data_IF_056153917437
#
_entry.id   IF_056153917437
#
_cell.length_a   1.000
_cell.length_b   1.000
_cell.length_c   1.000
_cell.angle_alpha   90.00
_cell.angle_beta   90.00
_cell.angle_gamma   90.00
#
_symmetry.space_group_name_H-M   'P 1'
#
loop_
_entity.id
_entity.type
_entity.pdbx_description
1 polymer ?
#
# COMPACT_ATOMS: atom_id res chain seq x y z
N UNK A 1 -28.78 72.99 16.11
CA UNK A 1 -28.48 71.93 15.54
C UNK A 1 -26.94 71.45 15.32
N UNK A 2 -26.90 70.69 16.73
CA UNK A 2 -25.33 70.28 17.03
C UNK A 2 -24.87 69.12 16.99
N UNK A 3 -24.07 68.53 15.60
CA UNK A 3 -23.93 67.32 15.27
C UNK A 3 -22.67 67.45 16.20
N UNK A 4 -23.14 66.70 17.18
CA UNK A 4 -21.44 65.88 17.96
C UNK A 4 -21.22 64.71 17.17
N UNK A 5 -19.76 65.17 16.45
CA UNK A 5 -18.78 64.04 16.23
C UNK A 5 -18.53 62.80 16.90
N UNK A 6 -18.84 61.86 17.02
CA UNK A 6 -18.89 60.69 17.32
C UNK A 6 -17.50 59.78 16.83
N UNK A 7 -16.35 59.89 18.01
CA UNK A 7 -15.01 59.92 17.71
C UNK A 7 -15.29 58.01 17.72
N UNK A 8 -15.78 57.06 17.04
CA UNK A 8 -15.57 55.67 16.66
C UNK A 8 -14.29 54.85 17.16
N UNK A 9 -13.89 54.36 17.95
CA UNK A 9 -13.03 53.81 18.79
C UNK A 9 -12.37 52.42 17.71
N UNK A 10 -11.14 53.00 16.92
CA UNK A 10 -10.89 51.94 15.87
C UNK A 10 -11.07 50.34 16.59
N UNK A 11 -11.22 49.48 16.23
CA UNK A 11 -11.79 47.90 16.62
C UNK A 11 -10.14 47.82 17.22
N UNK A 12 -9.91 47.49 18.18
CA UNK A 12 -8.28 46.47 18.39
C UNK A 12 -8.85 45.31 17.88
N UNK A 13 -7.46 44.75 17.06
CA UNK A 13 -7.45 43.30 16.17
C UNK A 13 -7.12 42.85 17.23
N UNK A 14 -8.12 41.75 17.98
CA UNK A 14 -7.65 40.78 18.62
C UNK A 14 -7.09 39.81 18.18
N UNK A 15 -5.87 39.45 18.48
CA UNK A 15 -4.84 38.57 17.92
C UNK A 15 -5.24 37.26 19.29
N UNK A 16 -6.05 36.24 18.00
CA UNK A 16 -6.58 35.71 18.62
C UNK A 16 -5.54 34.11 18.77
N UNK A 17 -5.15 33.41 19.69
CA UNK A 17 -4.38 32.10 19.91
C UNK A 17 -4.63 31.45 18.64
N UNK A 18 -3.23 31.47 18.43
CA UNK A 18 -2.83 30.04 17.12
C UNK A 18 -3.66 28.92 17.75
N UNK A 19 -4.53 28.15 17.17
CA UNK A 19 -5.10 26.90 17.42
C UNK A 19 -3.90 25.91 17.51
N UNK A 20 -4.08 24.91 18.60
CA UNK A 20 -3.24 23.18 18.74
C UNK A 20 -2.68 22.99 17.18
N UNK A 21 -3.70 23.06 16.37
CA UNK A 21 -3.65 22.69 15.17
C UNK A 21 -2.34 23.12 13.96
N UNK A 22 -2.90 24.85 14.26
CA UNK A 22 -1.69 25.41 13.44
C UNK A 22 -0.24 25.33 14.04
N UNK A 23 -0.20 25.16 15.41
CA UNK A 23 1.16 24.99 15.79
C UNK A 23 1.46 24.19 15.64
N UNK A 24 1.04 22.35 15.84
CA UNK A 24 1.46 21.10 14.97
C UNK A 24 1.60 21.70 13.39
N UNK A 25 0.89 22.00 12.58
CA UNK A 25 1.41 21.90 11.14
C UNK A 25 2.85 22.76 11.10
N UNK A 26 2.64 23.92 12.04
CA UNK A 26 4.04 24.58 11.96
C UNK A 26 5.37 24.16 12.57
N UNK A 27 4.95 23.39 13.45
CA UNK A 27 5.79 22.58 14.14
C UNK A 27 6.85 21.26 12.76
N UNK A 28 5.47 20.72 12.34
CA UNK A 28 5.55 19.49 11.20
C UNK A 28 6.55 20.09 9.79
N UNK A 29 6.23 21.35 9.64
CA UNK A 29 6.75 22.46 8.37
C UNK A 29 8.39 22.76 8.71
N UNK A 30 8.44 22.76 10.14
CA UNK A 30 9.76 23.44 10.91
C UNK A 30 10.66 22.15 10.83
N UNK A 31 10.09 21.04 10.87
CA UNK A 31 10.69 19.67 10.95
C UNK A 31 11.05 19.18 9.90
N UNK A 32 10.10 19.29 8.88
CA UNK A 32 10.31 18.85 7.35
C UNK A 32 11.76 19.68 6.59
N UNK A 33 11.54 20.76 6.97
CA UNK A 33 12.48 21.60 6.32
C UNK A 33 14.16 21.53 7.03
N UNK A 34 13.86 21.03 8.68
CA UNK A 34 15.21 20.60 9.16
C UNK A 34 15.71 19.01 8.59
N UNK A 35 14.94 18.67 8.40
CA UNK A 35 15.22 17.34 8.10
C UNK A 35 15.86 17.29 6.25
N UNK A 36 15.03 18.40 5.27
CA UNK A 36 16.11 18.52 4.49
C UNK A 36 16.79 19.20 3.86
N UNK A 37 17.10 19.89 4.63
CA UNK A 37 18.74 20.06 5.44
C UNK A 37 19.60 19.40 5.05
N UNK A 38 18.93 18.71 6.04
CA UNK A 38 20.01 17.79 7.21
C UNK A 38 20.13 16.62 5.88
N UNK A 39 19.06 16.12 5.04
CA UNK A 39 19.74 15.19 4.09
C UNK A 39 20.49 15.87 2.79
N UNK A 40 20.03 17.46 2.73
CA UNK A 40 21.29 18.01 1.65
C UNK A 40 23.17 18.17 1.70
N UNK A 41 22.85 18.32 3.69
CA UNK A 41 24.35 18.18 4.09
C UNK A 41 24.76 16.61 3.61
N UNK A 42 23.95 15.69 3.86
CA UNK A 42 24.80 14.43 3.75
C UNK A 42 24.93 14.31 2.16
N UNK A 43 23.98 14.10 1.58
CA UNK A 43 24.20 14.18 -0.19
C UNK A 43 25.60 15.24 -0.58
N UNK A 44 25.51 16.23 -0.10
CA UNK A 44 27.02 17.26 -0.22
C UNK A 44 28.20 16.36 0.66
N UNK A 45 27.97 15.60 1.32
CA UNK A 45 29.01 15.06 2.16
C UNK A 45 29.34 13.64 1.39
N UNK A 46 28.48 13.51 0.42
CA UNK A 46 28.62 12.03 -0.56
C UNK A 46 28.94 12.10 -2.20
N UNK A 47 29.14 13.68 -1.81
CA UNK A 47 29.15 13.97 -3.41
C UNK A 47 28.08 14.12 -4.28
N UNK A 48 27.20 13.49 -3.87
CA UNK A 48 26.03 13.51 -4.86
C UNK A 48 25.43 14.82 -5.32
N UNK A 49 25.08 15.17 -6.64
CA UNK A 49 24.66 16.32 -7.11
C UNK A 49 23.09 16.40 -6.33
N UNK A 50 22.96 17.29 -5.38
CA UNK A 50 21.75 17.28 -4.32
C UNK A 50 20.90 18.70 -5.59
N UNK A 51 20.72 18.35 -6.89
CA UNK A 51 20.14 19.17 -7.75
C UNK A 51 18.35 19.84 -6.99
N UNK A 52 18.93 21.11 -6.74
CA UNK A 52 17.61 21.55 -5.92
C UNK A 52 16.69 22.09 -7.24
N UNK A 53 17.34 22.45 -8.65
CA UNK A 53 16.55 22.43 -9.99
C UNK A 53 15.43 21.46 -10.38
N UNK A 54 15.84 19.94 -10.15
CA UNK A 54 14.71 18.75 -10.30
C UNK A 54 14.16 18.81 -9.41
N UNK A 55 14.40 19.10 -8.21
CA UNK A 55 13.07 19.13 -7.09
C UNK A 55 12.17 20.30 -7.47
N UNK A 56 12.61 21.23 -7.53
CA UNK A 56 11.55 22.41 -8.08
C UNK A 56 10.24 21.94 -9.64
N UNK A 57 11.21 21.33 -10.33
CA UNK A 57 10.53 20.28 -11.22
C UNK A 57 9.76 19.07 -11.20
N UNK A 58 9.95 18.69 -10.54
CA UNK A 58 9.43 17.46 -9.54
C UNK A 58 8.52 18.26 -8.55
N UNK A 59 8.59 19.11 -8.30
CA UNK A 59 6.91 19.27 -7.40
C UNK A 59 5.88 19.89 -8.22
N UNK A 60 6.32 20.84 -9.34
CA UNK A 60 6.17 21.10 -10.23
C UNK A 60 4.99 20.69 -11.19
N UNK A 61 5.81 19.10 -11.24
CA UNK A 61 5.34 18.04 -11.87
C UNK A 61 3.95 17.64 -11.19
N UNK A 62 4.24 16.83 -9.84
CA UNK A 62 3.28 16.28 -8.96
C UNK A 62 2.16 17.42 -8.79
N UNK A 63 2.24 19.01 -8.86
CA UNK A 63 1.10 19.67 -8.54
C UNK A 63 0.46 19.63 -10.31
N UNK A 64 1.08 19.35 -11.25
CA UNK A 64 0.48 19.04 -12.34
C UNK A 64 -0.82 18.10 -12.62
N UNK A 65 0.03 16.22 -11.92
CA UNK A 65 -0.48 15.58 -11.79
C UNK A 65 -1.64 15.22 -11.24
N UNK A 66 -1.87 15.99 -9.63
CA UNK A 66 -2.57 16.26 -9.10
C UNK A 66 -3.61 17.04 -9.54
N UNK A 67 -3.65 17.99 -10.64
CA UNK A 67 -4.97 19.11 -11.28
C UNK A 67 -5.48 18.38 -12.11
N UNK A 68 -4.30 17.25 -12.75
CA UNK A 68 -5.09 16.70 -14.00
C UNK A 68 -6.19 15.21 -13.39
N UNK A 69 -5.44 14.62 -12.11
CA UNK A 69 -6.41 13.86 -11.76
C UNK A 69 -7.21 14.51 -10.96
N UNK A 70 -7.37 15.27 -10.23
CA UNK A 70 -8.64 16.74 -10.21
C UNK A 70 -9.83 16.71 -11.18
N UNK A 71 -9.23 16.98 -12.81
CA UNK A 71 -9.89 17.19 -13.36
C UNK A 71 -10.79 15.91 -14.06
N UNK A 72 -9.71 14.80 -14.79
CA UNK A 72 -10.55 13.71 -14.69
C UNK A 72 -11.38 12.94 -14.17
N UNK A 73 -11.00 13.11 -12.26
CA UNK A 73 -12.00 13.23 -11.60
C UNK A 73 -13.76 13.85 -11.49
N UNK A 74 -13.52 14.71 -12.06
CA UNK A 74 -14.51 16.24 -12.33
C UNK A 74 -14.93 16.02 -13.80
N UNK A 75 -14.31 15.09 -14.93
CA UNK A 75 -14.77 14.84 -15.88
C UNK A 75 -15.63 13.86 -16.32
N UNK A 76 -15.40 12.63 -15.58
CA UNK A 76 -16.10 11.20 -15.32
C UNK A 76 -17.45 11.38 -14.34
N UNK A 77 -18.38 12.44 -15.14
CA UNK A 77 -19.96 12.69 -14.24
C UNK A 77 -20.11 12.04 -14.45
N UNK A 78 -20.46 10.64 -13.53
CA UNK A 78 -21.40 9.78 -13.00
C UNK A 78 -21.82 9.47 -11.55
N UNK A 79 -21.08 10.92 -10.97
CA UNK A 79 -21.65 10.24 -9.05
C UNK A 79 -22.40 11.27 -8.41
N UNK A 80 -23.35 11.81 -9.58
CA UNK A 80 -23.80 12.97 -8.40
C UNK A 80 -25.51 12.09 -8.88
N UNK A 81 -25.65 11.11 -8.27
CA UNK A 81 -26.52 9.88 -8.54
C UNK A 81 -27.14 10.11 -6.59
N UNK A 82 -27.88 11.46 -6.99
CA UNK A 82 -29.33 11.07 -6.20
C UNK A 82 -28.94 10.47 -4.44
N UNK A 83 -27.91 11.07 -3.80
CA UNK A 83 -28.34 10.84 -2.21
C UNK A 83 -29.48 11.49 -1.74
N UNK A 84 -30.39 10.42 -1.59
CA UNK A 84 -31.66 10.58 -1.26
C UNK A 84 -31.31 10.22 0.50
N UNK A 85 -31.80 11.43 1.01
CA UNK A 85 -31.55 11.31 2.28
C UNK A 85 -32.10 10.40 3.63
N UNK A 86 -31.72 8.89 3.22
CA UNK A 86 -32.51 8.55 3.76
C UNK A 86 -31.50 8.07 5.21
N UNK A 87 -33.02 8.82 6.16
CA UNK A 87 -33.12 8.17 7.75
C UNK A 87 -32.91 6.91 7.84
N UNK A 88 -31.88 6.61 8.17
CA UNK A 88 -31.53 5.59 8.78
C UNK A 88 -29.57 5.54 9.86
N UNK A 89 -29.69 6.32 10.76
CA UNK A 89 -28.25 6.20 11.77
C UNK A 89 -28.03 4.93 12.18
N UNK A 90 -27.00 4.16 12.35
CA UNK A 90 -26.93 3.12 13.22
C UNK A 90 -26.46 3.39 14.43
N UNK A 91 -27.02 2.97 15.38
CA UNK A 91 -27.37 3.57 16.93
C UNK A 91 -25.27 3.67 17.26
N UNK A 92 -24.80 5.13 17.41
CA UNK A 92 -23.71 5.48 17.80
C UNK A 92 -24.06 5.57 19.20
N UNK A 93 -24.00 4.16 20.19
CA UNK A 93 -24.17 4.17 21.98
C UNK A 93 -22.78 5.08 22.22
N UNK A 94 -23.59 6.19 23.21
CA UNK A 94 -23.25 7.18 23.47
C UNK A 94 -22.81 6.28 25.17
N UNK A 95 -21.89 5.72 25.09
CA UNK A 95 -20.88 5.13 26.36
C UNK A 95 -20.47 6.35 26.78
N UNK A 96 -21.19 7.04 27.60
CA UNK A 96 -20.32 8.48 28.69
C UNK A 96 -18.92 8.21 29.32
N UNK A 97 -18.29 8.47 29.17
CA UNK A 97 -16.67 7.96 29.71
C UNK A 97 -16.10 9.40 29.60
N UNK A 98 -16.82 10.80 29.92
CA UNK A 98 -16.30 11.98 30.19
C UNK A 98 -15.83 11.38 32.10
N UNK A 99 -14.54 10.92 31.96
CA UNK A 99 -13.72 10.80 33.21
C UNK A 99 -12.97 11.72 33.20
N UNK A 100 -13.34 12.63 34.46
CA UNK A 100 -13.47 13.73 35.17
C UNK A 100 -11.72 14.05 35.40
N UNK A 101 -11.43 15.36 34.94
CA UNK A 101 -10.46 16.23 35.52
C UNK A 101 -10.98 17.36 36.35
N UNK A 102 -11.54 16.99 37.10
CA UNK A 102 -12.64 17.52 38.48
C UNK A 102 -11.16 16.93 39.57
N UNK A 103 -10.32 17.96 39.55
CA UNK A 103 -9.14 17.40 40.87
C UNK A 103 -8.76 19.17 41.26
N UNK A 104 -9.58 20.13 40.94
CA UNK A 104 -9.28 21.50 41.59
C UNK A 104 -9.92 20.80 43.15
N UNK A 105 -9.89 20.23 44.41
CA UNK A 105 -10.08 20.00 45.63
C UNK A 105 -8.46 20.29 46.27
N UNK A 106 -8.12 21.28 46.86
CA UNK A 106 -8.22 22.30 47.77
C UNK A 106 -8.64 20.68 48.81
N UNK A 107 -7.30 19.92 49.28
CA UNK A 107 -7.60 20.18 50.74
C UNK A 107 -5.99 20.58 51.12
N UNK A 108 -6.26 21.51 52.26
CA UNK A 108 -7.18 21.88 53.46
C UNK A 108 -7.28 20.97 54.25
N UNK A 109 -5.88 20.08 54.43
CA UNK A 109 -5.37 19.23 55.18
C UNK A 109 -4.50 20.77 55.72
N UNK A 110 -5.33 21.16 56.46
CA UNK A 110 -5.65 21.13 58.00
C UNK A 110 -4.34 20.27 58.38
N UNK A 111 -3.08 20.90 58.98
CA UNK A 111 -2.34 21.12 59.42
C UNK A 111 -2.76 20.80 60.92
N UNK A 112 -3.31 19.66 61.41
CA UNK A 112 -3.79 19.51 62.64
C UNK A 112 -2.23 18.52 62.80
N UNK A 113 -1.02 19.35 62.92
CA UNK A 113 0.56 19.06 63.91
C UNK A 113 -1.00 19.95 65.28
N UNK A 114 -1.89 19.05 65.64
CA UNK A 114 -2.10 19.01 66.81
C UNK A 114 -0.59 18.43 67.50
N UNK A 115 -0.04 19.32 67.61
CA UNK A 115 1.00 19.39 69.13
C UNK A 115 0.44 18.80 70.33
N UNK A 116 0.09 17.32 70.20
CA UNK A 116 0.34 16.35 71.48
C UNK A 116 1.91 16.49 70.67
N UNK A 117 2.57 17.63 71.89
CA UNK A 117 3.95 17.62 72.19
C UNK A 117 3.27 17.33 73.68
N UNK A 118 3.37 15.04 73.50
CA UNK A 118 3.57 14.34 74.56
C UNK A 118 4.77 15.64 75.21
N UNK A 119 3.56 16.17 76.59
CA UNK A 119 4.19 17.00 77.23
C UNK A 119 5.28 16.07 78.39
N UNK A 120 6.66 16.13 77.42
CA UNK A 120 7.83 15.51 78.06
C UNK A 120 7.91 16.19 79.39
N UNK A 121 6.76 15.33 80.11
CA UNK A 121 6.89 15.58 81.65
C UNK A 121 8.60 15.59 82.05
N UNK A 122 8.99 15.97 81.97
CA UNK A 122 10.57 16.07 82.57
C UNK A 122 10.73 15.05 83.64
N UNK A 123 11.78 14.17 83.41
CA UNK A 123 12.01 12.95 84.05
C UNK A 123 11.28 13.28 85.68
N UNK A 124 10.39 12.88 86.47
CA UNK A 124 9.83 13.33 87.75
C UNK A 124 10.99 13.59 88.76
N UNK A 125 10.84 15.03 89.70
CA UNK A 125 11.65 15.64 90.33
C UNK A 125 11.95 14.04 91.33
N UNK A 126 13.51 14.29 91.80
CA UNK A 126 14.12 13.10 91.73
C UNK A 126 13.74 12.88 93.63
N UNK A 127 12.87 13.78 94.27
CA UNK A 127 12.23 13.38 95.71
C UNK A 127 11.22 12.91 96.13
N UNK A 128 10.16 12.32 94.84
CA UNK A 128 8.80 12.29 94.90
C UNK A 128 8.59 10.26 94.10
N UNK A 129 9.87 10.12 93.79
CA UNK A 129 9.86 8.44 93.46
C UNK A 129 11.08 7.94 94.06
N UNK A 130 11.08 6.68 94.65
CA UNK A 130 11.79 6.05 94.92
C UNK A 130 12.46 5.24 94.73
N UNK A 131 13.99 4.92 94.64
CA UNK A 131 15.36 4.73 93.84
C UNK A 131 14.75 3.67 92.82
N UNK A 132 14.18 2.82 93.20
CA UNK A 132 13.68 1.37 92.90
C UNK A 132 12.68 1.80 91.45
N UNK A 133 11.68 2.66 91.72
CA UNK A 133 10.63 3.32 90.66
C UNK A 133 11.37 4.29 89.60
N UNK A 134 11.98 5.34 89.88
CA UNK A 134 13.22 5.90 89.02
C UNK A 134 13.94 5.06 88.07
N UNK A 135 14.73 3.98 88.46
CA UNK A 135 14.82 2.72 87.49
C UNK A 135 14.21 2.13 86.78
N UNK A 136 13.15 2.02 87.16
CA UNK A 136 11.96 1.46 86.19
C UNK A 136 11.59 2.27 85.30
N UNK A 137 11.28 3.69 85.50
CA UNK A 137 10.78 4.66 84.65
C UNK A 137 11.81 4.99 83.73
N UNK A 138 13.11 5.04 84.25
CA UNK A 138 14.13 5.20 82.85
C UNK A 138 14.20 3.89 81.90
N UNK A 139 13.95 2.23 82.55
CA UNK A 139 14.09 1.67 81.70
C UNK A 139 12.97 1.79 80.77
N UNK A 140 11.69 1.77 81.58
CA UNK A 140 10.41 1.96 80.51
C UNK A 140 10.43 3.35 79.33
N UNK A 141 11.12 4.31 79.63
CA UNK A 141 11.28 5.72 78.30
C UNK A 141 12.11 4.82 77.53
N UNK A 142 13.39 4.31 78.11
CA UNK A 142 14.30 3.57 77.16
C UNK A 142 13.51 2.20 75.80
N UNK A 143 12.59 1.43 76.76
CA UNK A 143 11.53 0.96 75.89
C UNK A 143 10.95 1.59 74.66
N UNK A 144 10.18 2.91 75.19
CA UNK A 144 8.86 3.64 74.79
C UNK A 144 9.97 4.32 72.97
N UNK A 145 11.43 4.51 73.57
CA UNK A 145 12.23 5.36 72.74
C UNK A 145 12.61 4.46 71.34
N UNK A 146 13.07 3.34 71.93
CA UNK A 146 13.18 2.14 71.08
C UNK A 146 11.75 1.71 70.42
N UNK A 147 10.72 1.07 71.11
CA UNK A 147 9.98 1.15 69.83
C UNK A 147 9.21 1.95 68.60
N UNK A 148 9.32 3.90 69.26
CA UNK A 148 8.88 4.56 68.77
C UNK A 148 10.48 4.49 67.00
N UNK A 149 11.82 4.16 67.61
CA UNK A 149 12.50 3.93 67.00
C UNK A 149 12.22 3.05 65.80
N UNK A 150 11.81 2.06 66.36
CA UNK A 150 11.42 0.75 65.18
C UNK A 150 10.25 0.79 64.38
N UNK A 151 9.55 1.65 65.23
CA UNK A 151 8.28 2.30 63.93
C UNK A 151 8.47 2.73 63.06
N UNK A 152 9.10 4.00 63.38
CA UNK A 152 9.75 5.14 61.95
C UNK A 152 10.97 4.19 61.25
N UNK A 153 11.20 3.04 61.60
CA UNK A 153 12.32 2.24 60.58
C UNK A 153 11.42 1.63 59.91
N UNK A 154 10.31 1.08 60.55
CA UNK A 154 9.37 0.18 59.53
C UNK A 154 8.67 0.87 58.59
N UNK A 155 8.09 2.43 59.28
CA UNK A 155 7.48 3.10 58.53
C UNK A 155 8.44 3.61 56.99
N UNK A 156 9.73 3.78 57.33
CA UNK A 156 10.97 3.73 56.30
C UNK A 156 11.10 2.67 55.00
N UNK A 157 11.01 1.25 56.27
CA UNK A 157 11.24 0.42 55.24
C UNK A 157 9.89 -0.02 54.46
N UNK A 158 8.67 0.22 55.20
CA UNK A 158 7.55 0.56 54.28
C UNK A 158 7.03 1.17 53.18
N UNK A 159 7.76 2.47 52.81
CA UNK A 159 8.15 3.19 52.17
C UNK A 159 8.98 3.05 50.89
N UNK A 160 9.91 2.76 51.03
CA UNK A 160 10.93 2.15 50.68
C UNK A 160 10.61 1.16 49.65
N UNK A 161 10.05 -0.26 50.42
CA UNK A 161 9.28 -0.66 49.49
C UNK A 161 8.01 -0.50 48.22
N UNK A 162 7.55 -0.05 49.17
CA UNK A 162 6.51 0.79 47.82
C UNK A 162 6.98 1.56 46.56
N UNK A 163 8.11 2.52 46.86
CA UNK A 163 8.88 3.16 45.81
C UNK A 163 9.22 2.20 44.81
N UNK A 164 10.00 1.60 46.03
CA UNK A 164 10.51 0.34 44.58
C UNK A 164 10.03 -0.47 43.72
N UNK A 165 8.61 -1.55 44.51
CA UNK A 165 7.50 -1.84 43.82
C UNK A 165 7.26 -1.24 42.57
N UNK A 166 6.95 0.13 42.67
CA UNK A 166 6.22 1.09 41.95
C UNK A 166 7.58 1.54 40.60
N UNK A 167 8.91 1.78 40.95
CA UNK A 167 9.71 1.78 40.27
C UNK A 167 9.91 0.67 39.11
N UNK A 168 10.08 -0.45 39.92
CA UNK A 168 9.86 -1.90 38.85
C UNK A 168 8.91 -1.93 38.18
N UNK A 169 7.16 -1.66 38.82
CA UNK A 169 6.58 -1.89 38.05
C UNK A 169 6.12 -0.44 36.78
N UNK A 170 7.18 0.19 36.48
CA UNK A 170 7.43 1.30 36.06
C UNK A 170 7.99 1.15 34.80
N UNK A 171 9.34 0.77 35.33
CA UNK A 171 10.53 -0.35 34.30
C UNK A 171 9.79 -1.21 33.50
N UNK A 172 8.70 -2.26 34.31
CA UNK A 172 8.68 -3.15 33.20
C UNK A 172 7.67 -2.19 32.28
N UNK A 173 6.69 -1.20 32.31
CA UNK A 173 5.64 -1.08 31.17
C UNK A 173 6.65 -0.09 30.50
N UNK A 174 7.54 0.56 30.59
CA UNK A 174 8.68 1.00 29.94
C UNK A 174 9.10 0.08 28.39
N UNK A 175 10.12 -1.14 29.18
CA UNK A 175 9.73 -2.15 28.19
C UNK A 175 8.92 -3.00 27.52
N UNK A 176 7.96 -3.09 28.51
CA UNK A 176 6.97 -3.77 27.19
C UNK A 176 6.57 -2.76 26.42
N UNK A 177 6.08 -1.55 26.36
CA UNK A 177 5.91 -0.73 25.64
C UNK A 177 6.95 -0.28 24.75
N UNK A 178 8.80 -0.85 24.72
CA UNK A 178 9.65 -0.75 23.80
C UNK A 178 9.63 -2.19 23.20
N UNK A 179 9.04 -2.81 23.35
CA UNK A 179 9.41 -4.35 23.04
C UNK A 179 8.04 -3.84 21.89
N UNK A 180 6.63 -3.99 22.24
CA UNK A 180 5.59 -3.51 21.29
C UNK A 180 6.20 -2.30 20.14
N UNK A 181 6.40 -1.63 20.29
CA UNK A 181 7.11 -0.16 19.19
C UNK A 181 7.69 -0.86 18.18
N UNK A 182 8.70 -1.99 19.15
CA UNK A 182 9.96 -2.33 17.79
C UNK A 182 9.15 -3.69 17.10
N UNK A 183 8.27 -4.50 18.09
CA UNK A 183 7.78 -5.65 16.96
C UNK A 183 7.10 -5.03 15.91
N UNK A 184 6.19 -3.80 16.42
CA UNK A 184 5.41 -2.89 15.23
C UNK A 184 6.15 -2.55 14.16
N UNK A 185 7.78 -1.84 14.29
CA UNK A 185 8.39 -1.26 13.68
C UNK A 185 8.81 -2.73 12.65
N UNK A 186 8.87 -4.07 13.14
CA UNK A 186 9.58 -4.59 12.40
C UNK A 186 8.43 -5.65 11.89
N UNK A 187 7.35 -5.40 11.78
CA UNK A 187 6.10 -5.86 11.25
C UNK A 187 5.67 -4.79 9.93
N UNK A 188 5.44 -3.82 10.12
CA UNK A 188 5.78 -2.59 9.18
C UNK A 188 6.85 -2.66 8.15
N UNK A 189 8.35 -3.25 8.39
CA UNK A 189 9.28 -3.02 7.58
C UNK A 189 9.19 -4.91 7.08
N UNK A 190 8.37 -5.59 7.39
CA UNK A 190 8.05 -6.72 6.80
C UNK A 190 7.29 -6.86 5.51
N UNK A 191 5.97 -6.00 5.94
CA UNK A 191 4.74 -5.72 5.20
C UNK A 191 5.16 -4.93 4.30
N UNK A 192 6.10 -3.93 4.06
CA UNK A 192 7.06 -3.10 3.15
C UNK A 192 7.57 -3.80 2.36
N UNK A 193 8.25 -4.73 2.72
CA UNK A 193 9.26 -5.65 2.24
C UNK A 193 8.37 -6.44 1.01
N UNK A 194 7.33 -7.20 1.51
CA UNK A 194 6.47 -8.03 1.05
C UNK A 194 5.55 -7.72 0.05
N UNK A 195 5.19 -5.84 0.14
CA UNK A 195 4.74 -5.27 -0.66
C UNK A 195 5.26 -4.89 -1.70
N UNK A 196 6.47 -4.76 -1.89
CA UNK A 196 7.84 -4.26 -2.66
C UNK A 196 7.77 -5.27 -3.41
N UNK A 197 8.09 -6.70 -3.23
CA UNK A 197 8.26 -7.79 -3.43
C UNK A 197 7.27 -8.06 -4.57
N UNK A 198 6.23 -8.35 -3.59
CA UNK A 198 4.83 -8.23 -5.02
C UNK A 198 4.46 -7.39 -6.09
N UNK A 199 4.85 -6.32 -6.02
CA UNK A 199 5.16 -5.19 -6.93
C UNK A 199 5.88 -5.54 -7.94
N UNK A 200 6.98 -5.71 -7.78
CA UNK A 200 7.88 -6.54 -8.23
C UNK A 200 7.69 -7.18 -9.51
N UNK A 201 7.50 -8.52 -8.63
CA UNK A 201 6.68 -9.82 -9.09
C UNK A 201 5.55 -9.74 -9.84
N UNK A 202 4.37 -8.67 -9.57
CA UNK A 202 3.64 -8.20 -10.94
C UNK A 202 3.90 -7.26 -11.87
N UNK A 203 5.36 -6.75 -11.76
CA UNK A 203 5.79 -5.96 -12.76
C UNK A 203 6.57 -6.62 -13.79
N UNK A 204 7.20 -7.82 -13.19
CA UNK A 204 8.00 -8.92 -14.03
C UNK A 204 6.20 -9.63 -15.16
N UNK A 205 5.89 -10.13 -14.14
CA UNK A 205 5.02 -10.78 -14.73
C UNK A 205 3.82 -9.87 -16.17
N UNK A 206 3.70 -8.76 -15.76
CA UNK A 206 2.91 -7.83 -16.63
C UNK A 206 3.92 -7.85 -17.94
N UNK A 207 5.23 -7.41 -17.65
CA UNK A 207 6.28 -7.58 -18.79
C UNK A 207 6.50 -8.77 -19.60
N UNK A 208 6.39 -10.39 -18.81
CA UNK A 208 6.71 -11.37 -19.93
C UNK A 208 5.31 -10.96 -20.92
N UNK A 209 4.26 -11.31 -20.11
CA UNK A 209 2.38 -11.16 -20.75
C UNK A 209 2.28 -10.07 -22.39
N UNK A 210 3.52 -9.01 -21.97
CA UNK A 210 3.71 -7.54 -23.24
C UNK A 210 4.36 -8.17 -24.39
N UNK A 211 5.70 -9.19 -23.82
CA UNK A 211 6.50 -9.36 -24.44
C UNK A 211 5.88 -10.49 -25.38
N UNK A 212 5.34 -11.47 -24.73
CA UNK A 212 4.39 -12.58 -25.39
C UNK A 212 3.52 -12.21 -26.47
N UNK A 213 2.35 -11.33 -26.07
CA UNK A 213 1.73 -10.50 -26.78
C UNK A 213 2.58 -9.89 -27.75
N UNK A 214 3.47 -8.88 -28.06
CA UNK A 214 4.11 -8.71 -29.27
C UNK A 214 4.77 -9.40 -30.00
N UNK A 215 5.04 -10.99 -29.50
CA UNK A 215 5.87 -11.85 -30.23
C UNK A 215 5.11 -12.48 -30.77
N UNK A 216 3.10 -12.94 -30.14
CA UNK A 216 2.29 -13.39 -30.83
C UNK A 216 1.77 -12.31 -32.43
N UNK A 217 1.74 -10.96 -32.18
CA UNK A 217 1.27 -10.10 -32.90
C UNK A 217 2.13 -10.28 -34.24
N UNK A 218 4.18 -10.42 -33.98
CA UNK A 218 4.96 -10.62 -34.96
C UNK A 218 4.82 -11.83 -35.38
N UNK A 219 4.32 -12.53 -34.99
CA UNK A 219 3.48 -14.22 -35.55
C UNK A 219 2.97 -14.06 -36.51
N UNK A 220 1.79 -13.41 -36.22
CA UNK A 220 0.69 -13.03 -36.95
C UNK A 220 0.85 -12.47 -38.01
N UNK A 221 1.92 -11.13 -38.40
CA UNK A 221 2.70 -10.42 -39.14
C UNK A 221 3.27 -11.33 -39.62
N UNK A 222 4.27 -12.50 -39.67
CA UNK A 222 4.62 -13.17 -40.47
C UNK A 222 4.08 -14.10 -41.30
N UNK A 223 2.74 -14.76 -41.01
CA UNK A 223 1.54 -15.33 -41.47
C UNK A 223 0.98 -14.51 -42.29
N UNK A 224 1.39 -13.03 -42.02
CA UNK A 224 0.66 -12.54 -43.25
C UNK A 224 1.97 -12.59 -45.06
N UNK A 225 3.06 -11.97 -44.41
CA UNK A 225 4.28 -12.18 -45.41
C UNK A 225 4.14 -13.50 -45.79
N UNK A 226 3.99 -14.46 -45.22
CA UNK A 226 4.34 -15.79 -45.71
C UNK A 226 3.31 -15.83 -46.89
N UNK A 227 1.70 -15.81 -46.15
CA UNK A 227 0.80 -15.70 -47.07
C UNK A 227 0.71 -15.37 -48.24
N UNK A 228 1.08 -13.97 -48.27
CA UNK A 228 1.41 -13.37 -49.48
C UNK A 228 2.40 -13.73 -50.45
N UNK A 229 3.65 -14.04 -49.81
CA UNK A 229 4.68 -14.83 -50.43
C UNK A 229 4.72 -16.26 -51.34
N UNK A 230 3.56 -16.71 -50.52
CA UNK A 230 3.19 -18.09 -51.16
C UNK A 230 2.56 -18.14 -52.38
N UNK A 231 1.61 -17.14 -52.74
CA UNK A 231 0.27 -16.82 -53.73
C UNK A 231 0.97 -16.18 -54.79
N UNK A 232 2.08 -15.34 -54.40
CA UNK A 232 3.00 -14.64 -55.61
C UNK A 232 3.95 -15.47 -55.81
N UNK A 233 3.62 -15.50 -57.76
CA UNK A 233 4.20 -16.25 -58.29
C UNK A 233 6.12 -16.15 -59.07
N UNK A 234 6.46 -15.53 -57.68
CA UNK A 234 8.08 -15.30 -58.20
C UNK A 234 8.81 -16.32 -57.92
N UNK A 235 8.72 -17.27 -57.15
CA UNK A 235 9.53 -18.71 -56.97
C UNK A 235 8.97 -19.62 -57.60
N UNK A 236 9.60 -19.90 -58.66
CA UNK A 236 9.25 -21.34 -59.55
C UNK A 236 9.94 -22.58 -58.66
N UNK A 237 11.12 -22.92 -57.67
CA UNK A 237 11.64 -24.24 -57.79
C UNK A 237 12.11 -24.08 -55.97
N UNK A 238 11.15 -23.87 -55.35
CA UNK A 238 11.15 -24.66 -54.11
C UNK A 238 9.90 -26.09 -54.03
N UNK A 239 10.86 -27.14 -53.38
CA UNK A 239 10.01 -28.44 -53.12
C UNK A 239 9.22 -27.88 -51.46
N UNK A 240 8.03 -27.75 -52.06
CA UNK A 240 7.16 -26.99 -50.18
C UNK A 240 7.07 -28.47 -49.61
N UNK A 241 6.82 -28.09 -48.38
CA UNK A 241 6.58 -29.08 -48.03
C UNK A 241 4.96 -28.76 -46.54
N UNK A 242 4.20 -29.59 -45.73
CA UNK A 242 2.97 -29.31 -44.95
C UNK A 242 3.53 -28.34 -43.94
N UNK A 243 4.68 -28.55 -43.35
CA UNK A 243 5.22 -27.33 -42.71
C UNK A 243 5.46 -26.16 -42.97
N UNK A 244 5.60 -25.76 -44.40
CA UNK A 244 6.40 -24.80 -44.79
C UNK A 244 5.16 -23.97 -45.70
N UNK A 245 3.64 -24.30 -45.38
CA UNK A 245 2.24 -23.89 -45.64
C UNK A 245 2.02 -22.99 -44.11
N UNK A 246 1.83 -21.83 -44.17
CA UNK A 246 1.39 -20.52 -43.16
C UNK A 246 0.12 -21.08 -42.77
N UNK A 247 -0.54 -22.02 -42.28
CA UNK A 247 -1.60 -22.43 -41.49
C UNK A 247 -2.00 -21.42 -40.68
N UNK A 248 -3.03 -21.31 -40.76
CA UNK A 248 -4.06 -19.99 -39.56
C UNK A 248 -4.20 -20.50 -38.15
N UNK A 249 -3.40 -21.35 -37.66
CA UNK A 249 -3.65 -21.82 -36.38
C UNK A 249 -2.84 -21.18 -34.93
N UNK A 250 -3.27 -21.06 -34.31
CA UNK A 250 -3.11 -20.89 -32.79
C UNK A 250 -1.69 -21.84 -32.28
N UNK A 251 -0.87 -21.99 -33.09
CA UNK A 251 -0.08 -22.98 -32.52
C UNK A 251 0.63 -22.99 -30.84
N UNK A 252 0.07 -23.59 -30.36
CA UNK A 252 0.48 -23.51 -29.21
C UNK A 252 2.03 -23.98 -28.91
N UNK A 253 2.70 -22.82 -29.15
CA UNK A 253 4.02 -22.68 -28.71
C UNK A 253 4.20 -23.89 -27.79
N UNK A 254 4.84 -24.78 -27.14
CA UNK A 254 5.58 -25.91 -26.57
C UNK A 254 7.44 -24.57 -27.56
N UNK A 255 8.09 -24.34 -26.55
CA UNK A 255 9.31 -23.09 -26.85
C UNK A 255 9.98 -22.96 -27.56
N UNK A 256 9.75 -24.09 -29.02
CA UNK A 256 10.84 -24.57 -30.22
C UNK A 256 10.57 -24.37 -31.31
N UNK A 257 10.92 -23.88 -32.69
CA UNK A 257 10.24 -23.37 -33.44
C UNK A 257 10.05 -24.92 -34.36
N UNK A 258 9.80 -26.11 -34.12
CA UNK A 258 9.06 -26.85 -34.65
C UNK A 258 7.89 -27.22 -33.89
N UNK A 259 6.80 -26.59 -34.23
CA UNK A 259 5.35 -27.68 -34.15
C UNK A 259 5.20 -28.49 -35.11
N UNK A 260 5.12 -29.43 -35.36
CA UNK A 260 4.82 -30.39 -36.09
C UNK A 260 3.27 -30.68 -36.24
N UNK A 261 3.10 -29.42 -37.20
CA UNK A 261 1.53 -29.23 -37.51
C UNK A 261 0.98 -30.17 -37.85
N UNK A 262 0.11 -31.52 -37.12
CA UNK A 262 -0.59 -32.34 -37.63
C UNK A 262 -1.69 -31.98 -38.35
N UNK A 263 -2.33 -32.82 -39.26
CA UNK A 263 -3.85 -32.40 -39.54
C UNK A 263 -5.12 -32.48 -38.76
N UNK A 264 -4.63 -33.05 -37.34
CA UNK A 264 -5.66 -32.94 -36.11
C UNK A 264 -5.76 -31.84 -35.62
N UNK A 265 -4.74 -30.81 -35.81
CA UNK A 265 -4.49 -29.88 -34.74
C UNK A 265 -5.42 -28.07 -35.89
N UNK A 266 -5.58 -28.49 -36.89
CA UNK A 266 -6.70 -27.92 -37.82
C UNK A 266 -8.27 -27.33 -37.25
N UNK A 267 -8.04 -27.48 -35.99
CA UNK A 267 -9.45 -27.39 -34.98
C UNK A 267 -10.20 -26.04 -35.53
N UNK A 268 -11.34 -25.92 -35.09
CA UNK A 268 -12.51 -25.03 -35.59
C UNK A 268 -11.69 -23.93 -34.38
N UNK A 269 -11.60 -24.18 -33.31
CA UNK A 269 -10.99 -23.42 -32.26
C UNK A 269 -9.34 -22.67 -32.26
N UNK A 270 -8.90 -23.19 -32.71
CA UNK A 270 -7.64 -22.95 -32.85
C UNK A 270 -7.45 -22.15 -33.93
N UNK A 271 -7.87 -22.44 -35.09
CA UNK A 271 -8.02 -21.07 -36.10
C UNK A 271 -8.93 -19.74 -36.06
N UNK A 272 -10.21 -20.40 -35.31
CA UNK A 272 -10.78 -19.17 -34.87
C UNK A 272 -10.39 -18.03 -33.98
N UNK A 273 -9.32 -18.63 -32.95
CA UNK A 273 -8.55 -18.07 -31.76
C UNK A 273 -7.37 -17.07 -32.60
N UNK A 274 -7.12 -18.16 -33.57
CA UNK A 274 -5.60 -17.70 -34.28
C UNK A 274 -6.18 -15.91 -35.48
N UNK A 275 -7.28 -16.20 -36.28
CA UNK A 275 -8.05 -15.46 -37.04
C UNK A 275 -8.97 -14.23 -36.15
N UNK A 276 -9.10 -14.51 -34.99
CA UNK A 276 -9.63 -13.26 -34.29
C UNK A 276 -9.23 -12.41 -33.75
N UNK A 277 -7.92 -13.17 -32.99
CA UNK A 277 -6.76 -11.90 -32.56
C UNK A 277 -6.05 -11.22 -33.77
N UNK A 278 -5.70 -11.92 -34.60
CA UNK A 278 -5.50 -11.23 -36.30
C UNK A 278 -6.65 -10.06 -36.22
N UNK A 279 -7.93 -10.22 -36.31
CA UNK A 279 -8.48 -9.07 -36.63
C UNK A 279 -8.16 -7.89 -35.26
N UNK A 280 -8.38 -8.22 -34.37
CA UNK A 280 -8.36 -7.49 -32.90
C UNK A 280 -7.46 -6.92 -32.96
N UNK A 281 -6.03 -6.98 -33.77
CA UNK A 281 -4.62 -6.40 -33.61
C UNK A 281 -4.85 -5.52 -34.80
N UNK A 282 -5.55 -5.84 -35.93
CA UNK A 282 -6.10 -4.87 -36.75
C UNK A 282 -6.55 -3.54 -36.87
N UNK A 283 -7.40 -4.06 -35.70
CA UNK A 283 -8.79 -3.13 -35.33
C UNK A 283 -9.87 -3.38 -36.26
N UNK A 284 -9.77 -4.34 -37.00
CA UNK A 284 -10.59 -4.91 -38.18
C UNK A 284 -11.78 -5.57 -38.22
N UNK A 285 -12.52 -5.85 -38.83
CA UNK A 285 -14.18 -6.64 -38.73
C UNK A 285 -13.68 -7.97 -38.68
N UNK A 286 -13.60 -8.95 -37.89
CA UNK A 286 -13.85 -10.17 -37.82
C UNK A 286 -14.20 -11.07 -39.37
N UNK A 287 -15.08 -10.38 -39.46
CA UNK A 287 -15.84 -11.18 -40.84
C UNK A 287 -15.03 -10.54 -42.30
N UNK A 288 -14.39 -9.65 -42.09
CA UNK A 288 -13.49 -8.88 -43.26
C UNK A 288 -11.92 -10.19 -43.06
N UNK A 289 -11.57 -10.15 -42.41
CA UNK A 289 -10.69 -11.24 -42.26
C UNK A 289 -10.82 -13.03 -42.43
N UNK A 290 -11.45 -13.19 -41.52
CA UNK A 290 -12.80 -14.29 -42.62
C UNK A 290 -12.62 -14.49 -44.24
N UNK A 291 -13.47 -13.61 -44.33
CA UNK A 291 -13.80 -13.48 -45.66
C UNK A 291 -12.18 -13.31 -46.69
N UNK A 292 -10.91 -12.67 -46.53
CA UNK A 292 -9.63 -13.10 -46.75
C UNK A 292 -9.06 -13.93 -46.47
N UNK A 293 -9.48 -14.73 -45.53
CA UNK A 293 -8.65 -16.49 -45.58
C UNK A 293 -9.56 -17.03 -46.16
N UNK A 294 -10.56 -17.23 -46.64
CA UNK A 294 -11.46 -17.65 -47.23
C UNK A 294 -10.76 -17.35 -48.95
N UNK A 295 -10.69 -16.30 -49.21
CA UNK A 295 -9.92 -16.25 -50.84
C UNK A 295 -8.67 -16.52 -50.87
N UNK A 296 -8.00 -16.54 -49.86
CA UNK A 296 -6.31 -17.67 -49.62
C UNK A 296 -6.42 -19.28 -49.92
N UNK A 297 -6.93 -19.32 -48.84
CA UNK A 297 -7.23 -21.21 -48.59
C UNK A 297 -8.24 -20.99 -49.03
N UNK A 298 -8.64 -21.07 -50.62
CA UNK A 298 -10.16 -21.79 -51.39
C UNK A 298 -8.86 -23.06 -51.83
N UNK A 299 -10.11 -23.89 -51.86
CA UNK A 299 -9.42 -25.56 -52.66
C UNK A 299 -9.20 -25.50 -53.84
N UNK A 300 -9.69 -25.11 -54.91
CA UNK A 300 -9.66 -24.61 -56.03
C UNK A 300 -8.40 -23.92 -56.94
N UNK A 301 -8.26 -22.69 -55.96
CA UNK A 301 -7.22 -21.59 -56.26
C UNK A 301 -6.17 -22.32 -55.79
N UNK A 302 -5.86 -22.89 -54.21
CA UNK A 302 -4.71 -23.51 -53.92
C UNK A 302 -4.01 -24.61 -54.50
N UNK A 303 -5.18 -25.80 -55.03
CA UNK A 303 -4.20 -26.64 -56.35
C UNK A 303 -4.29 -26.69 -57.13
N UNK A 304 -4.65 -25.20 -57.52
CA UNK A 304 -4.11 -24.31 -59.12
C UNK A 304 -2.43 -24.26 -58.97
N UNK A 305 -2.07 -23.30 -57.61
CA UNK A 305 -1.31 -22.31 -57.22
C UNK A 305 -0.37 -22.89 -56.64
N UNK A 306 -0.43 -23.53 -55.37
CA UNK A 306 0.61 -24.02 -54.54
C UNK A 306 0.40 -25.79 -54.52
N UNK A 307 -0.61 -26.36 -55.18
CA UNK A 307 -0.18 -28.18 -55.12
C UNK A 307 0.92 -28.38 -55.74
N UNK A 308 0.89 -27.82 -57.23
CA UNK A 308 2.07 -28.33 -58.38
C UNK A 308 3.84 -28.29 -57.21
N UNK A 309 3.89 -26.96 -56.52
CA UNK A 309 5.29 -27.39 -55.86
C UNK A 309 5.44 -27.80 -54.36
N UNK A 310 4.36 -28.52 -54.33
CA UNK A 310 4.29 -29.21 -52.97
C UNK A 310 5.00 -30.52 -53.25
N UNK A 311 5.80 -31.31 -52.39
CA UNK A 311 6.34 -32.33 -52.58
C UNK A 311 5.36 -33.62 -52.89
N UNK A 312 5.60 -35.12 -53.99
CA UNK A 312 4.41 -35.79 -54.17
C UNK A 312 4.22 -36.59 -52.36
N UNK A 313 5.30 -36.96 -51.48
CA UNK A 313 4.99 -37.12 -50.66
C UNK A 313 3.98 -36.98 -49.51
N UNK A 314 3.39 -35.64 -49.71
CA UNK A 314 3.03 -34.51 -48.51
C UNK A 314 1.48 -34.00 -49.52
N UNK A 315 1.42 -33.91 -50.74
CA UNK A 315 0.20 -33.55 -51.80
C UNK A 315 -1.02 -33.97 -51.01
N UNK A 316 -1.24 -35.05 -50.90
CA UNK A 316 -2.76 -35.54 -50.25
C UNK A 316 -2.58 -34.81 -48.86
N UNK A 317 -1.53 -34.63 -47.75
CA UNK A 317 -1.98 -34.15 -46.40
C UNK A 317 -2.37 -32.67 -46.55
N UNK A 318 -1.52 -32.02 -48.00
CA UNK A 318 -1.72 -30.59 -47.45
C UNK A 318 -2.96 -30.21 -48.44
N UNK A 319 -3.62 -31.40 -49.55
CA UNK A 319 -4.87 -31.47 -50.08
C UNK A 319 -6.12 -31.73 -48.73
N UNK A 320 -5.78 -32.72 -48.10
CA UNK A 320 -7.14 -32.40 -47.01
C UNK A 320 -6.73 -31.54 -46.20
N UNK A 321 -5.66 -31.08 -45.49
CA UNK A 321 -5.63 -29.90 -44.41
C UNK A 321 -6.37 -28.41 -44.94
N UNK A 322 -6.07 -28.62 -46.60
CA UNK A 322 -6.82 -27.04 -47.29
C UNK A 322 -8.19 -27.50 -47.18
N UNK A 323 -9.02 -28.59 -47.32
CA UNK A 323 -10.40 -28.78 -47.22
C UNK A 323 -10.38 -28.84 -46.32
N UNK A 324 -9.85 -29.13 -44.93
CA UNK A 324 -10.46 -29.05 -43.58
C UNK A 324 -10.53 -27.47 -43.05
N UNK A 325 -9.22 -26.51 -44.00
CA UNK A 325 -9.44 -25.09 -43.24
C UNK A 325 -10.83 -24.82 -43.89
N UNK A 326 -10.85 -24.70 -45.10
CA UNK A 326 -11.84 -24.32 -46.23
C UNK A 326 -13.36 -24.56 -45.46
N UNK A 327 -13.71 -25.83 -44.62
CA UNK A 327 -14.54 -26.28 -44.38
C UNK A 327 -14.78 -25.10 -42.96
N UNK A 328 -13.84 -25.37 -41.81
CA UNK A 328 -14.14 -24.71 -41.00
C UNK A 328 -14.06 -22.65 -40.94
N UNK A 329 -13.56 -22.29 -42.35
CA UNK A 329 -13.34 -21.43 -42.15
C UNK A 329 -14.96 -20.77 -42.97
N UNK A 330 -15.44 -21.66 -43.79
CA UNK A 330 -17.05 -21.56 -43.87
C UNK A 330 -17.68 -21.23 -43.08
N UNK A 331 -17.65 -22.68 -41.96
CA UNK A 331 -18.72 -22.78 -40.94
C UNK A 331 -17.97 -21.39 -39.75
N UNK A 332 -16.96 -20.83 -39.82
CA UNK A 332 -16.93 -19.74 -38.66
C UNK A 332 -17.71 -18.43 -39.36
N UNK A 333 -17.82 -18.60 -41.14
CA UNK A 333 -18.17 -17.46 -41.22
C UNK A 333 -19.76 -17.17 -41.02
N UNK A 334 -20.24 -18.56 -41.14
CA UNK A 334 -22.06 -18.04 -41.12
C UNK A 334 -22.23 -18.41 -39.59
N UNK A 335 -21.36 -18.39 -38.90
CA UNK A 335 -21.66 -18.42 -37.33
C UNK A 335 -21.37 -16.84 -36.85
N UNK A 336 -20.87 -16.33 -37.70
CA UNK A 336 -20.26 -14.81 -36.94
C UNK A 336 -21.18 -13.89 -37.59
#
# INVERSE_FOLDING_TARGET
MMSGDYDIPRASRIKLKSTAAEIASKIYDQERRRVEKERERVARANGLPYDRKRKRDDAARRRREYIDDMDEAFEDGGLFGDISFGSALPGFSSSSGLGGISGLFSSVFGDRTSHVRDVFEGPPPMGSMGPEAYRAYVREQFRTAQRAQDVEEDRRRGTARREAEEAAYRAQRIEEEREEREAKRRRRAHAEKAAREAQDAAAEAAALRREEGLEQRAERARWRKRCTALFDNEVVSVELGFADIPWPVAAAKGRGYSIVLNSEDLTTDNVRRFLFALADDEGGDRRKVLREAIRLFHSDRFHSRVLPRVKESERERVREGVEAIARVLTDLLSAT
#
